data_IF_845888639153
#
_entry.id   IF_845888639153
#
_cell.length_a   1.000
_cell.length_b   1.000
_cell.length_c   1.000
_cell.angle_alpha   90.00
_cell.angle_beta   90.00
_cell.angle_gamma   90.00
#
_symmetry.space_group_name_H-M   'P 1'
#
loop_
_entity.id
_entity.type
_entity.pdbx_description
1 polymer ?
#
# COMPACT_ATOMS: atom_id res chain seq x y z
N UNK A 1 3.57 -20.41 -5.01
CA UNK A 1 4.30 -19.44 -4.90
C UNK A 1 4.42 -18.09 -5.65
N UNK A 2 3.97 -17.10 -5.83
CA UNK A 2 3.86 -16.27 -6.81
C UNK A 2 5.14 -15.27 -6.92
N UNK A 3 5.93 -15.24 -7.66
CA UNK A 3 6.90 -14.30 -8.09
C UNK A 3 6.85 -13.12 -7.86
N UNK A 4 7.36 -12.10 -6.89
CA UNK A 4 7.32 -10.83 -7.41
C UNK A 4 7.15 -10.14 -8.56
N UNK A 5 8.88 -10.99 -9.38
CA UNK A 5 8.54 -10.60 -10.77
C UNK A 5 7.56 -10.99 -11.74
N UNK A 6 6.43 -11.75 -11.61
CA UNK A 6 5.42 -11.57 -12.64
C UNK A 6 4.13 -10.81 -12.06
N UNK A 7 4.04 -10.11 -11.05
CA UNK A 7 3.12 -8.87 -10.21
C UNK A 7 4.03 -7.12 -10.72
N UNK A 8 5.17 -7.90 -11.48
CA UNK A 8 5.86 -6.45 -11.81
C UNK A 8 4.97 -5.29 -12.94
N UNK A 9 4.58 -5.92 -14.01
CA UNK A 9 3.55 -5.04 -14.83
C UNK A 9 2.07 -4.58 -14.24
N UNK A 10 2.09 -4.95 -12.96
CA UNK A 10 0.99 -4.40 -12.33
C UNK A 10 1.41 -2.89 -11.29
N UNK A 11 2.57 -3.70 -10.60
CA UNK A 11 3.21 -2.56 -9.24
C UNK A 11 3.65 -1.41 -10.53
N UNK A 12 4.35 -1.78 -11.91
CA UNK A 12 4.74 -0.27 -12.42
C UNK A 12 3.54 0.27 -13.00
N UNK A 13 2.58 -0.35 -13.69
CA UNK A 13 1.36 0.56 -13.93
C UNK A 13 0.64 1.26 -12.48
N UNK A 14 0.67 0.58 -11.47
CA UNK A 14 0.39 1.22 -9.95
C UNK A 14 1.12 3.01 -10.07
N UNK A 15 2.67 2.54 -10.00
CA UNK A 15 3.25 3.88 -9.69
C UNK A 15 3.05 4.77 -11.00
N UNK A 16 3.18 3.87 -12.12
CA UNK A 16 2.82 5.27 -12.95
C UNK A 16 1.33 6.48 -12.77
N UNK A 17 0.19 5.27 -12.48
CA UNK A 17 -0.36 6.25 -12.01
C UNK A 17 -1.02 6.77 -11.11
N UNK A 18 -0.32 6.50 -10.17
CA UNK A 18 0.51 7.35 -8.67
C UNK A 18 1.38 8.33 -9.12
N UNK A 19 1.88 8.71 -9.89
CA UNK A 19 2.86 9.65 -10.23
C UNK A 19 1.83 11.30 -10.27
N UNK A 20 2.32 12.09 -9.71
CA UNK A 20 1.39 13.36 -9.81
C UNK A 20 2.03 13.93 -11.59
N UNK A 21 4.04 13.91 -11.32
CA UNK A 21 4.20 14.07 -13.01
C UNK A 21 4.80 12.79 -13.62
N UNK A 22 5.27 13.25 -14.70
CA UNK A 22 6.66 12.04 -15.24
C UNK A 22 8.06 12.21 -14.17
N UNK A 23 8.21 13.40 -14.10
CA UNK A 23 9.65 13.45 -13.12
C UNK A 23 9.44 13.31 -11.82
N UNK A 24 7.90 13.08 -11.23
CA UNK A 24 7.35 12.87 -9.90
C UNK A 24 8.66 11.62 -9.32
N UNK A 25 9.43 12.03 -8.07
CA UNK A 25 10.12 11.13 -7.32
C UNK A 25 9.51 9.69 -6.75
N UNK A 26 10.27 8.61 -6.57
CA UNK A 26 9.47 7.45 -6.11
C UNK A 26 10.09 7.11 -4.86
N UNK A 27 9.77 7.57 -3.78
CA UNK A 27 10.60 7.32 -2.46
C UNK A 27 10.00 5.93 -2.38
N UNK A 28 10.86 4.79 -1.64
CA UNK A 28 10.59 3.10 -1.28
C UNK A 28 11.10 3.24 0.09
N UNK A 29 10.32 3.01 1.07
CA UNK A 29 10.66 2.19 2.51
C UNK A 29 11.57 1.03 2.90
N UNK A 30 12.34 1.13 3.27
CA UNK A 30 13.21 0.06 3.68
C UNK A 30 12.40 -1.25 4.08
N UNK A 31 11.27 -1.05 4.35
CA UNK A 31 10.62 -2.33 4.34
C UNK A 31 10.37 -3.05 3.42
N UNK A 32 10.41 -2.44 2.49
CA UNK A 32 9.80 -2.76 1.08
C UNK A 32 11.34 -2.65 0.04
N UNK A 33 12.41 -3.09 0.94
CA UNK A 33 13.94 -3.44 -0.15
C UNK A 33 13.54 -4.15 -1.69
N UNK A 34 13.23 -5.22 -1.27
CA UNK A 34 12.82 -6.40 -2.26
C UNK A 34 12.41 -5.33 -3.47
N UNK A 35 11.31 -4.81 -3.39
CA UNK A 35 10.55 -3.86 -4.21
C UNK A 35 11.35 -2.50 -5.25
N UNK A 36 11.89 -2.06 -3.91
CA UNK A 36 13.73 -1.07 -4.68
C UNK A 36 14.25 -1.99 -5.40
N UNK A 37 14.53 -3.09 -4.95
CA UNK A 37 15.52 -4.07 -6.32
C UNK A 37 15.45 -3.79 -7.42
N UNK A 38 13.94 -4.75 -7.33
CA UNK A 38 13.18 -4.93 -8.37
C UNK A 38 12.89 -3.70 -9.25
N UNK A 39 12.37 -2.52 -8.86
CA UNK A 39 11.97 -1.36 -9.40
C UNK A 39 13.63 -0.92 -10.42
N UNK A 40 14.49 -1.29 -9.55
CA UNK A 40 15.62 -0.27 -9.97
C UNK A 40 16.73 -1.45 -10.83
N UNK A 41 16.34 -2.70 -10.92
CA UNK A 41 16.81 -3.93 -11.47
C UNK A 41 16.10 -4.19 -13.63
N UNK A 42 14.86 -3.33 -13.32
CA UNK A 42 14.01 -3.14 -14.41
C UNK A 42 14.00 -1.89 -15.23
N UNK A 43 15.16 -0.67 -14.26
CA UNK A 43 15.51 0.60 -14.79
C UNK A 43 14.44 1.43 -14.08
N UNK A 44 13.49 1.52 -13.45
CA UNK A 44 12.50 2.45 -12.54
C UNK A 44 13.83 3.07 -11.65
N UNK A 45 13.71 4.50 -12.36
CA UNK A 45 14.86 5.36 -10.75
C UNK A 45 13.39 5.28 -9.55
N UNK A 46 13.73 4.91 -8.50
CA UNK A 46 13.89 5.11 -7.11
C UNK A 46 14.52 4.99 -6.07
N UNK A 47 14.09 6.27 -5.51
CA UNK A 47 14.79 6.38 -3.92
C UNK A 47 14.19 5.52 -2.60
N UNK A 48 16.06 4.04 -3.06
CA UNK A 48 15.49 3.45 -1.54
C UNK A 48 16.30 3.84 -0.56
N UNK A 49 15.47 3.32 0.92
CA UNK A 49 15.47 3.42 2.12
C UNK A 49 15.21 5.00 2.41
N UNK A 50 13.91 5.78 1.56
CA UNK A 50 13.37 6.68 1.41
C UNK A 50 12.60 6.92 2.98
N UNK A 51 12.66 8.30 3.52
CA UNK A 51 11.61 8.48 4.53
C UNK A 51 11.04 9.91 3.75
N UNK A 52 9.35 9.55 4.39
CA UNK A 52 8.64 10.67 3.96
C UNK A 52 9.53 12.21 4.25
N UNK A 53 9.00 12.39 2.98
CA UNK A 53 9.57 14.26 2.53
C UNK A 53 9.23 14.96 1.92
N UNK A 54 9.22 16.76 1.46
CA UNK A 54 8.46 17.41 1.28
C UNK A 54 8.88 17.14 -0.77
N UNK A 55 9.48 16.82 -1.21
CA UNK A 55 10.27 16.60 -2.76
C UNK A 55 9.53 15.40 -3.25
N UNK A 56 9.48 14.18 -2.24
CA UNK A 56 8.63 12.85 -2.86
C UNK A 56 7.26 13.30 -4.15
N UNK A 57 7.27 12.31 -5.05
CA UNK A 57 5.89 12.53 -5.62
C UNK A 57 5.29 11.04 -5.58
N UNK A 58 5.59 9.97 -5.12
CA UNK A 58 5.02 8.53 -4.59
C UNK A 58 5.89 8.62 -3.77
N UNK A 59 5.20 7.81 -2.59
CA UNK A 59 6.21 7.17 -1.69
C UNK A 59 5.35 5.45 -1.16
N UNK A 60 5.91 4.71 -1.06
CA UNK A 60 5.86 3.27 -0.90
C UNK A 60 6.19 2.53 0.68
N UNK A 61 5.71 2.33 1.12
CA UNK A 61 5.62 1.38 1.97
C UNK A 61 4.73 0.37 3.00
N UNK A 62 4.92 -0.67 3.71
CA UNK A 62 3.82 -1.35 3.97
C UNK A 62 2.96 -0.77 5.39
N UNK A 63 2.33 -1.70 5.63
CA UNK A 63 1.48 -1.10 6.17
C UNK A 63 0.83 -1.24 8.22
N UNK A 64 2.52 -1.37 8.62
CA UNK A 64 3.19 -2.01 10.00
C UNK A 64 3.58 -1.31 11.04
N UNK A 65 3.84 0.44 10.39
CA UNK A 65 4.32 0.96 11.20
C UNK A 65 3.51 2.28 11.01
N UNK A 66 3.16 2.59 12.60
CA UNK A 66 2.31 3.65 12.52
C UNK A 66 2.80 5.24 12.55
N UNK A 67 4.36 5.24 12.94
CA UNK A 67 5.17 5.67 12.69
C UNK A 67 5.21 7.26 11.54
N UNK A 68 4.93 8.62 11.67
CA UNK A 68 4.43 9.29 9.92
C UNK A 68 2.82 9.06 9.67
N UNK A 69 1.93 8.75 10.47
CA UNK A 69 0.77 8.36 9.89
C UNK A 69 -0.13 9.73 9.40
N UNK A 70 0.07 10.75 10.51
CA UNK A 70 -0.40 11.99 10.11
C UNK A 70 0.19 12.53 9.03
N UNK A 71 1.48 12.69 8.15
CA UNK A 71 2.50 13.12 7.57
C UNK A 71 1.97 12.66 6.49
N UNK A 72 1.72 11.37 6.39
CA UNK A 72 1.21 10.22 5.24
C UNK A 72 -0.16 10.81 4.72
N UNK A 73 -1.46 11.14 5.81
CA UNK A 73 -2.36 11.70 5.49
C UNK A 73 -2.29 13.26 4.86
N UNK A 74 -1.75 13.77 5.52
CA UNK A 74 -1.36 15.02 5.08
C UNK A 74 -0.62 15.11 3.33
N UNK A 75 0.31 14.27 3.01
CA UNK A 75 0.99 14.22 1.78
C UNK A 75 0.09 13.11 0.98
N UNK A 76 -0.56 12.66 1.06
CA UNK A 76 -1.73 12.19 0.06
C UNK A 76 -2.72 13.92 0.37
N UNK A 77 -3.31 13.99 0.67
CA UNK A 77 -4.33 15.25 1.12
C UNK A 77 -3.95 16.18 -0.21
N UNK A 78 -2.34 16.38 -0.40
CA UNK A 78 -1.27 17.50 -1.09
C UNK A 78 -0.95 16.84 -2.50
N UNK A 79 -1.85 15.69 -2.68
CA UNK A 79 -2.01 14.92 -4.21
C UNK A 79 -0.65 14.02 -4.18
N UNK A 80 -0.06 13.40 -3.14
CA UNK A 80 1.27 12.62 -3.29
C UNK A 80 0.76 11.41 -3.23
N UNK A 81 1.60 10.29 -4.24
CA UNK A 81 1.10 9.31 -4.62
C UNK A 81 1.29 8.05 -3.52
N UNK A 82 0.24 7.37 -3.06
CA UNK A 82 0.62 6.35 -1.94
C UNK A 82 0.50 5.19 -2.43
N UNK A 83 1.67 4.17 -2.29
CA UNK A 83 1.24 2.55 -2.69
C UNK A 83 1.93 2.27 -1.28
N UNK A 84 0.28 1.41 -0.74
CA UNK A 84 0.38 0.83 0.73
C UNK A 84 0.16 -0.52 0.78
N UNK A 85 0.82 -1.51 1.57
CA UNK A 85 0.51 -2.79 1.35
C UNK A 85 0.94 -3.58 2.22
N UNK A 86 0.14 -4.61 2.92
CA UNK A 86 0.21 -5.54 4.52
C UNK A 86 -0.75 -6.29 3.99
N UNK A 87 -1.05 -7.22 5.70
CA UNK A 87 -2.09 -8.01 5.79
C UNK A 87 -1.94 -7.67 7.61
N UNK A 88 -3.41 -7.97 7.77
CA UNK A 88 -3.76 -6.96 9.23
C UNK A 88 -4.45 -8.72 10.16
N UNK A 89 -4.68 -9.52 9.45
CA UNK A 89 -5.06 -11.12 10.31
C UNK A 89 -3.75 -11.57 11.43
N UNK A 90 -2.44 -11.11 10.95
CA UNK A 90 -1.82 -11.67 12.05
C UNK A 90 -1.85 -10.54 13.27
N UNK A 91 -1.89 -9.32 12.71
CA UNK A 91 -1.94 -8.32 13.89
C UNK A 91 -3.19 -8.73 14.61
N UNK A 92 -4.57 -8.72 13.86
CA UNK A 92 -5.66 -9.31 14.68
C UNK A 92 -5.90 -10.19 15.71
N UNK A 93 -4.57 -11.37 15.60
CA UNK A 93 -4.71 -12.38 16.26
C UNK A 93 -4.05 -12.13 18.03
N UNK A 94 -3.29 -10.94 18.33
CA UNK A 94 -2.48 -10.76 19.46
C UNK A 94 -3.56 -9.11 19.79
N UNK A 95 -4.90 -8.85 19.00
CA UNK A 95 -4.91 -7.50 18.96
C UNK A 95 -6.85 -7.47 19.11
N UNK A 96 -7.14 -8.52 18.49
CA UNK A 96 -8.51 -8.46 18.53
C UNK A 96 -9.14 -7.90 16.98
N UNK A 97 -9.99 -8.72 16.11
CA UNK A 97 -10.64 -8.27 14.80
C UNK A 97 -11.15 -7.13 15.23
N UNK A 98 -12.07 -6.56 15.87
CA UNK A 98 -12.82 -5.79 16.50
C UNK A 98 -11.14 -3.91 16.14
N UNK A 99 -10.32 -4.61 16.79
CA UNK A 99 -9.23 -3.08 16.91
C UNK A 99 -8.84 -2.79 15.63
N UNK A 100 -8.93 -3.69 14.74
CA UNK A 100 -8.16 -4.12 13.34
C UNK A 100 -8.80 -2.73 12.26
N UNK A 101 -9.80 -2.41 12.12
CA UNK A 101 -10.27 -1.05 11.86
C UNK A 101 -9.40 0.21 12.57
N UNK A 102 -9.17 0.42 13.78
CA UNK A 102 -9.54 1.52 14.24
C UNK A 102 -7.72 1.67 15.09
N UNK A 103 -7.35 0.66 14.72
CA UNK A 103 -5.92 0.60 15.75
C UNK A 103 -4.76 -0.17 14.46
N UNK A 104 -4.93 -0.59 14.11
CA UNK A 104 -4.20 -1.57 12.81
C UNK A 104 -3.15 -0.13 12.71
N UNK A 105 -2.27 0.04 12.20
CA UNK A 105 -1.19 1.02 11.66
C UNK A 105 -1.54 1.66 10.13
N UNK A 106 -1.58 0.70 9.73
CA UNK A 106 -2.01 0.98 8.06
C UNK A 106 -3.65 1.40 7.73
N UNK A 107 -4.23 0.90 8.72
CA UNK A 107 -5.54 1.75 9.29
C UNK A 107 -5.57 3.09 9.68
N UNK A 108 -4.95 3.55 10.05
CA UNK A 108 -4.34 5.04 10.50
C UNK A 108 -4.01 6.18 9.40
N UNK A 109 -3.93 5.99 8.34
CA UNK A 109 -3.61 6.14 6.83
C UNK A 109 -4.43 5.60 5.97
N UNK A 110 -5.38 4.97 5.86
CA UNK A 110 -6.39 4.30 4.98
C UNK A 110 -7.10 4.43 4.79
N UNK A 111 -8.31 4.99 6.11
CA UNK A 111 -9.27 4.78 6.89
C UNK A 111 -9.69 6.18 6.31
N UNK A 112 -8.73 7.42 6.25
CA UNK A 112 -9.53 8.96 5.91
C UNK A 112 -9.41 8.46 3.98
N UNK A 113 -9.73 7.60 3.47
CA UNK A 113 -10.02 7.10 1.99
C UNK A 113 -11.08 6.21 2.33
N UNK A 114 -11.84 5.82 2.93
CA UNK A 114 -12.89 4.75 2.97
C UNK A 114 -12.49 3.47 2.62
N UNK A 115 -11.11 3.11 2.83
CA UNK A 115 -10.26 2.19 2.69
C UNK A 115 -9.36 1.48 3.51
N UNK A 116 -9.88 0.00 4.20
CA UNK A 116 -9.50 -0.63 5.34
C UNK A 116 -8.81 -1.80 4.90
N UNK A 117 -8.10 -2.26 5.97
CA UNK A 117 -7.12 -3.39 6.15
C UNK A 117 -8.11 -4.58 6.98
N UNK A 118 -8.42 -5.56 6.74
CA UNK A 118 -9.51 -6.41 7.51
C UNK A 118 -8.54 -7.12 8.28
N UNK A 119 -9.04 -7.71 9.04
CA UNK A 119 -8.20 -8.86 10.15
C UNK A 119 -8.67 -10.68 9.24
N UNK A 120 -9.49 -10.50 8.22
CA UNK A 120 -10.02 -11.74 8.04
C UNK A 120 -8.84 -12.12 6.71
N UNK A 121 -8.70 -13.57 7.09
CA UNK A 121 -7.56 -14.57 6.30
C UNK A 121 -8.21 -14.51 4.67
N UNK A 122 -7.53 -13.79 3.90
CA UNK A 122 -7.96 -14.43 2.21
C UNK A 122 -7.40 -15.77 1.72
N UNK A 123 -8.11 -16.60 0.93
CA UNK A 123 -7.59 -17.65 0.57
C UNK A 123 -6.29 -17.20 -0.99
N UNK A 124 -5.18 -18.18 -0.60
CA UNK A 124 -5.12 -18.08 -1.96
C UNK A 124 -5.39 -18.77 -3.03
N UNK A 125 -5.53 -17.99 -4.40
CA UNK A 125 -5.84 -17.99 -5.27
C UNK A 125 -5.90 -17.64 -6.70
N UNK A 126 -6.47 -17.53 -7.96
CA UNK A 126 -6.60 -16.99 -9.00
C UNK A 126 -8.15 -16.69 -9.26
N UNK A 127 -8.27 -15.26 -8.56
CA UNK A 127 -9.49 -14.80 -8.68
C UNK A 127 -10.19 -13.95 -9.96
N UNK A 128 -11.41 -14.57 -10.74
CA UNK A 128 -11.78 -13.84 -11.94
C UNK A 128 -11.93 -12.63 -11.52
N UNK A 129 -11.35 -11.07 -12.17
CA UNK A 129 -12.22 -10.31 -11.67
C UNK A 129 -13.65 -9.58 -12.07
N UNK A 130 -14.54 -9.72 -11.36
CA UNK A 130 -15.99 -9.04 -11.89
C UNK A 130 -15.77 -7.91 -13.19
N UNK A 131 -16.91 -8.49 -14.16
CA UNK A 131 -16.64 -7.30 -15.35
C UNK A 131 -17.67 -6.07 -15.17
N UNK A 132 -18.32 -5.79 -13.56
CA UNK A 132 -19.16 -5.35 -13.03
C UNK A 132 -19.16 -5.05 -11.57
N UNK A 133 -18.66 -3.76 -11.10
CA UNK A 133 -18.19 -3.51 -9.80
C UNK A 133 -18.83 -4.22 -8.84
N UNK A 134 -18.52 -5.07 -8.14
CA UNK A 134 -19.21 -6.01 -7.05
C UNK A 134 -20.36 -4.68 -6.18
N UNK A 135 -21.91 -4.99 -6.56
CA UNK A 135 -22.58 -3.90 -5.08
C UNK A 135 -22.40 -4.49 -4.07
N UNK A 136 -21.43 -3.67 -3.31
CA UNK A 136 -21.07 -3.58 -1.92
C UNK A 136 -21.98 -4.49 -1.22
N UNK A 137 -21.41 -5.51 -0.86
CA UNK A 137 -21.99 -6.35 0.27
C UNK A 137 -21.34 -5.44 1.38
N UNK A 138 -21.64 -4.51 2.14
CA UNK A 138 -21.77 -4.09 3.80
C UNK A 138 -21.07 -5.77 4.35
N UNK A 139 -20.44 -5.42 4.95
CA UNK A 139 -19.51 -6.61 5.82
C UNK A 139 -20.72 -7.46 6.48
N UNK A 140 -20.95 -8.62 5.93
CA UNK A 140 -21.83 -9.58 6.93
C UNK A 140 -21.31 -10.16 7.59
N UNK A 141 -21.44 -10.20 8.81
CA UNK A 141 -21.30 -11.10 10.34
C UNK A 141 -20.61 -12.17 10.30
#
# INVERSE_FOLDING_TARGET
MVQLQQFFPFVKNALEWLKSSPTALIGVHRSLDALSKLLLSQGIKVQPDATLGDSLGVFCRDAYEDVQADELVEFVKRGGGLLIGGQAWHWSYQHGKEAVLVRFPGNLVTSVTGVYFTGNVGENGVFSVPEKIPRIPLITE
#
